data_IF_154216376705
#
_entry.id   IF_154216376705
#
_cell.length_a   1.000
_cell.length_b   1.000
_cell.length_c   1.000
_cell.angle_alpha   90.00
_cell.angle_beta   90.00
_cell.angle_gamma   90.00
#
_symmetry.space_group_name_H-M   'P 1'
#
loop_
_entity.id
_entity.type
_entity.pdbx_description
1 polymer ?
#
# COMPACT_ATOMS: atom_id res chain seq x y z
N UNK A 1 -58.92 -23.21 -13.67
CA UNK A 1 -58.57 -22.02 -12.68
C UNK A 1 -57.44 -21.69 -12.55
N UNK A 2 -56.53 -21.25 -13.67
CA UNK A 2 -55.02 -21.11 -13.80
C UNK A 2 -54.45 -19.53 -13.23
N UNK A 3 -54.00 -19.30 -12.61
CA UNK A 3 -52.54 -18.83 -11.92
C UNK A 3 -51.58 -18.93 -11.05
N UNK A 4 -50.55 -19.14 -10.99
CA UNK A 4 -49.78 -19.00 -10.02
C UNK A 4 -48.26 -18.36 -10.89
N UNK A 5 -47.80 -17.13 -11.28
CA UNK A 5 -46.56 -16.94 -11.22
C UNK A 5 -45.62 -17.37 -10.52
N UNK A 6 -44.67 -18.07 -10.95
CA UNK A 6 -43.29 -18.16 -10.70
C UNK A 6 -42.79 -17.07 -10.31
N UNK A 7 -42.46 -16.57 -9.21
CA UNK A 7 -41.71 -15.17 -9.00
C UNK A 7 -39.99 -15.29 -8.93
N UNK A 8 -40.05 -15.27 -10.27
CA UNK A 8 -38.41 -15.13 -9.97
C UNK A 8 -37.84 -14.02 -9.45
N UNK A 9 -37.43 -13.98 -7.67
CA UNK A 9 -36.43 -13.48 -7.24
C UNK A 9 -35.05 -12.75 -7.96
N UNK A 10 -34.59 -11.68 -8.32
CA UNK A 10 -33.69 -11.19 -8.85
C UNK A 10 -32.39 -10.97 -7.65
N UNK A 11 -31.50 -12.30 -7.57
CA UNK A 11 -30.21 -12.13 -6.51
C UNK A 11 -29.77 -10.77 -6.93
N UNK A 12 -29.93 -10.07 -6.41
CA UNK A 12 -28.96 -8.90 -6.32
C UNK A 12 -28.31 -9.23 -5.19
N UNK A 13 -27.16 -9.67 -4.74
CA UNK A 13 -25.89 -10.20 -4.07
C UNK A 13 -25.57 -9.09 -3.42
N UNK A 14 -25.91 -8.83 -2.24
CA UNK A 14 -25.67 -7.62 -1.51
C UNK A 14 -23.93 -8.55 -1.01
N UNK A 15 -23.14 -7.65 -1.44
CA UNK A 15 -21.57 -8.03 -1.25
C UNK A 15 -21.60 -8.22 0.17
N UNK A 16 -20.94 -8.96 1.04
CA UNK A 16 -21.17 -8.86 2.23
C UNK A 16 -19.50 -8.22 2.89
N UNK A 17 -19.21 -8.24 4.03
CA UNK A 17 -18.11 -7.09 4.08
C UNK A 17 -17.29 -8.64 4.68
N UNK A 18 -17.45 -9.32 4.81
CA UNK A 18 -16.23 -10.79 4.62
C UNK A 18 -15.73 -11.10 3.12
N UNK A 19 -17.47 -10.72 1.91
CA UNK A 19 -16.43 -11.31 0.75
C UNK A 19 -15.78 -10.20 -0.25
N UNK A 20 -15.94 -9.11 0.53
CA UNK A 20 -15.46 -7.44 -0.01
C UNK A 20 -13.95 -7.78 0.19
N UNK A 21 -13.49 -8.09 1.44
CA UNK A 21 -12.06 -8.12 2.34
C UNK A 21 -11.10 -9.41 1.09
N UNK A 22 -12.02 -10.13 1.28
CA UNK A 22 -11.78 -11.61 0.72
C UNK A 22 -11.16 -11.13 -0.89
N UNK A 23 -12.25 -11.08 -1.58
CA UNK A 23 -11.75 -10.28 -2.76
C UNK A 23 -10.78 -9.64 -3.21
N UNK A 24 -10.53 -8.06 -1.93
CA UNK A 24 -9.39 -7.28 -2.05
C UNK A 24 -8.01 -8.13 -2.10
N UNK A 25 -8.06 -9.24 -1.60
CA UNK A 25 -6.81 -9.85 -1.22
C UNK A 25 -6.40 -10.81 -2.36
N UNK A 26 -7.52 -11.10 -2.90
CA UNK A 26 -7.18 -11.65 -4.40
C UNK A 26 -6.84 -11.20 -5.34
N UNK A 27 -6.50 -9.75 -5.74
CA UNK A 27 -5.92 -8.71 -6.28
C UNK A 27 -4.49 -7.93 -6.07
N UNK A 28 -4.12 -8.63 -5.13
CA UNK A 28 -2.95 -7.75 -4.26
C UNK A 28 -1.43 -8.51 -5.04
N UNK A 29 -0.84 -7.65 -5.30
CA UNK A 29 0.02 -8.40 -5.89
C UNK A 29 1.85 -8.38 -4.41
N UNK A 30 1.38 -9.44 -4.21
CA UNK A 30 2.20 -10.57 -2.90
C UNK A 30 3.56 -10.14 -3.23
N UNK A 31 4.46 -10.39 -4.68
CA UNK A 31 5.54 -10.60 -4.89
C UNK A 31 6.16 -8.71 -5.09
N UNK A 32 5.32 -7.70 -5.21
CA UNK A 32 5.52 -6.39 -4.90
C UNK A 32 6.15 -6.15 -3.78
N UNK A 33 5.55 -6.60 -2.53
CA UNK A 33 5.98 -6.38 -1.25
C UNK A 33 7.51 -6.64 -1.00
N UNK A 34 8.45 -5.59 -0.02
CA UNK A 34 9.46 -5.79 -0.02
C UNK A 34 10.38 -6.75 0.43
N UNK A 35 9.48 -7.63 1.54
CA UNK A 35 9.54 -8.95 1.93
C UNK A 35 9.06 -9.91 1.60
N UNK A 36 8.66 -9.73 0.26
CA UNK A 36 8.22 -11.43 -0.46
C UNK A 36 9.63 -11.69 -1.06
N UNK A 37 9.34 -13.00 -1.33
CA UNK A 37 10.47 -13.83 -1.45
C UNK A 37 11.64 -13.22 -3.13
N UNK A 38 10.66 -12.93 -4.05
CA UNK A 38 11.19 -12.09 -5.10
C UNK A 38 11.64 -10.65 -5.08
N UNK A 39 11.00 -10.12 -3.94
CA UNK A 39 12.06 -8.81 -3.83
C UNK A 39 13.26 -9.26 -2.90
N UNK A 40 13.36 -10.24 -2.03
CA UNK A 40 14.24 -10.38 -1.04
C UNK A 40 15.84 -11.01 -2.15
N UNK A 41 15.65 -11.07 -3.46
CA UNK A 41 16.59 -11.28 -3.95
C UNK A 41 17.05 -9.71 -4.40
N UNK A 42 16.36 -8.68 -4.47
CA UNK A 42 17.01 -7.36 -4.75
C UNK A 42 18.36 -7.30 -3.61
N UNK A 43 19.49 -6.58 -4.52
CA UNK A 43 20.61 -5.93 -4.07
C UNK A 43 20.17 -5.07 -2.86
N UNK A 44 20.63 -5.01 -1.76
CA UNK A 44 20.39 -3.86 -0.21
C UNK A 44 22.26 -2.87 -0.53
N UNK A 45 21.59 -1.74 0.14
CA UNK A 45 22.86 -1.39 0.49
C UNK A 45 24.16 -2.44 0.80
N UNK A 46 25.17 -2.23 0.45
CA UNK A 46 26.19 -2.98 0.72
C UNK A 46 26.81 -2.08 1.96
N UNK A 47 26.94 -3.08 3.11
CA UNK A 47 27.65 -2.14 3.91
C UNK A 47 28.90 -0.76 4.53
N UNK A 48 28.17 0.05 5.20
CA UNK A 48 28.96 1.11 4.88
C UNK A 48 28.91 2.30 4.04
N UNK A 49 27.94 1.77 2.42
CA UNK A 49 27.69 2.48 1.76
C UNK A 49 25.99 3.05 1.66
N UNK A 50 26.13 4.55 1.25
CA UNK A 50 25.39 5.69 1.13
C UNK A 50 24.58 5.81 2.29
N UNK A 51 25.33 5.70 3.27
CA UNK A 51 25.39 6.24 4.86
C UNK A 51 24.48 7.40 5.06
N UNK A 52 25.56 8.68 4.76
CA UNK A 52 24.94 9.55 4.16
C UNK A 52 23.70 10.32 4.25
N UNK A 53 23.06 9.26 3.05
CA UNK A 53 22.10 9.64 2.52
C UNK A 53 20.95 8.88 3.24
N UNK A 54 21.33 7.31 3.20
CA UNK A 54 20.23 6.43 4.32
C UNK A 54 19.90 7.87 5.90
N UNK A 55 21.10 8.38 6.41
CA UNK A 55 20.97 8.92 7.46
C UNK A 55 19.78 10.17 7.23
N UNK A 56 20.26 10.73 6.18
CA UNK A 56 19.68 11.76 5.57
C UNK A 56 18.01 11.82 5.46
N UNK A 57 17.64 10.64 4.48
CA UNK A 57 16.26 10.22 4.51
C UNK A 57 15.51 9.63 5.82
N UNK A 58 16.25 9.09 6.71
CA UNK A 58 15.79 8.76 8.31
C UNK A 58 15.43 9.88 8.64
N UNK A 59 16.16 11.08 8.89
CA UNK A 59 15.96 12.48 9.64
C UNK A 59 15.14 13.11 8.83
N UNK A 60 14.79 12.78 7.92
CA UNK A 60 13.87 13.37 6.82
C UNK A 60 12.34 12.90 7.41
N UNK A 61 12.30 11.14 7.58
CA UNK A 61 11.55 10.86 8.14
C UNK A 61 11.32 10.86 9.30
N UNK A 62 11.80 11.43 10.12
CA UNK A 62 11.68 11.94 11.51
C UNK A 62 11.04 12.92 12.14
N UNK A 63 11.02 14.04 10.96
CA UNK A 63 10.31 15.36 10.99
C UNK A 63 8.73 15.47 11.11
N UNK A 64 8.08 15.38 12.11
CA UNK A 64 6.86 15.36 11.98
C UNK A 64 5.98 16.77 11.74
N UNK A 65 6.75 18.11 11.38
CA UNK A 65 6.11 19.23 10.89
C UNK A 65 6.14 19.05 9.43
N UNK A 66 6.25 18.22 8.59
CA UNK A 66 6.20 18.08 7.14
C UNK A 66 5.64 16.99 6.48
N UNK A 67 4.68 17.28 5.56
CA UNK A 67 4.28 15.79 4.61
C UNK A 67 5.31 15.62 3.66
N UNK A 68 5.65 14.50 3.79
CA UNK A 68 7.42 14.50 3.20
C UNK A 68 7.03 13.15 2.13
N UNK A 69 7.04 13.96 0.64
CA UNK A 69 7.73 13.04 -0.54
C UNK A 69 9.31 13.12 -0.53
N UNK A 70 9.87 11.98 -0.75
CA UNK A 70 11.32 12.05 -0.96
C UNK A 70 11.22 11.54 -2.10
N UNK A 71 11.58 11.98 -2.88
CA UNK A 71 11.85 11.37 -4.73
C UNK A 71 13.65 11.25 -4.73
N UNK A 72 13.57 9.97 -4.53
CA UNK A 72 15.17 9.48 -5.11
C UNK A 72 14.96 9.16 -6.78
N UNK A 73 16.12 10.27 -7.26
CA UNK A 73 16.45 10.82 -8.67
C UNK A 73 17.86 10.23 -9.04
N UNK A 74 18.16 9.61 -9.92
CA UNK A 74 19.91 9.53 -10.73
C UNK A 74 20.15 8.70 -11.76
N UNK A 75 20.88 8.30 -11.93
CA UNK A 75 21.51 7.65 -13.18
C UNK A 75 20.73 5.61 -12.90
N UNK A 76 20.72 5.15 -13.87
CA UNK A 76 20.16 3.66 -13.70
C UNK A 76 21.87 2.92 -13.59
N UNK A 77 21.46 2.03 -12.60
CA UNK A 77 22.47 1.36 -11.93
C UNK A 77 23.43 1.57 -10.79
N UNK A 78 22.94 3.13 -9.71
CA UNK A 78 23.43 3.87 -9.10
C UNK A 78 23.28 3.07 -7.55
N UNK A 79 22.52 2.16 -7.85
CA UNK A 79 21.68 1.39 -6.36
C UNK A 79 20.42 2.02 -5.70
N UNK A 80 19.29 3.05 -6.13
CA UNK A 80 18.40 3.54 -6.12
C UNK A 80 17.32 2.57 -5.34
N UNK A 81 17.11 1.69 -5.72
CA UNK A 81 16.23 0.28 -5.68
C UNK A 81 17.04 -0.74 -4.41
N UNK A 82 18.25 -0.54 -4.09
CA UNK A 82 19.08 -0.76 -3.23
C UNK A 82 18.80 0.06 -1.75
N UNK A 83 18.80 1.37 -2.23
CA UNK A 83 18.06 2.79 -1.01
C UNK A 83 17.13 1.79 -0.76
N UNK A 84 15.60 2.34 -1.64
CA UNK A 84 14.37 2.07 -1.38
C UNK A 84 14.65 0.85 -0.52
N UNK A 85 15.05 0.03 -1.03
CA UNK A 85 15.03 -1.86 0.03
C UNK A 85 15.33 -1.54 1.65
N UNK A 86 16.79 -0.84 1.53
CA UNK A 86 17.43 -0.95 2.77
C UNK A 86 16.24 0.40 3.81
N UNK A 87 16.20 1.12 2.91
CA UNK A 87 15.31 2.07 4.21
C UNK A 87 13.58 1.57 4.35
N UNK A 88 13.18 0.50 3.53
CA UNK A 88 11.99 -0.60 3.78
C UNK A 88 12.20 -1.61 4.62
N UNK A 89 13.46 -2.01 5.06
CA UNK A 89 13.87 -2.86 5.95
C UNK A 89 14.11 -2.02 7.54
N UNK A 90 14.64 -1.17 7.01
CA UNK A 90 14.99 -0.11 8.35
C UNK A 90 13.66 -0.03 9.11
N UNK A 91 12.81 1.01 8.31
CA UNK A 91 11.68 0.85 8.56
C UNK A 91 10.96 0.11 9.38
N UNK A 92 10.78 -1.16 8.92
CA UNK A 92 10.08 -2.46 9.42
C UNK A 92 10.91 -2.85 11.06
N UNK A 93 11.99 -2.56 10.65
CA UNK A 93 12.72 -2.91 11.69
C UNK A 93 12.87 -2.26 13.65
N UNK A 94 12.26 -0.58 13.46
CA UNK A 94 12.36 0.18 14.07
C UNK A 94 11.06 -0.43 15.27
N UNK A 95 11.44 -0.93 16.37
CA UNK A 95 10.41 -1.08 17.41
C UNK A 95 10.56 -0.06 18.74
N UNK A 96 8.91 0.36 18.79
CA UNK A 96 9.09 1.21 19.94
C UNK A 96 9.71 1.34 20.90
N UNK A 97 11.04 2.60 21.22
CA UNK A 97 11.66 2.78 22.29
C UNK A 97 10.87 3.72 23.00
N UNK A 98 11.23 3.68 24.22
CA UNK A 98 10.50 4.26 25.49
C UNK A 98 11.14 6.17 24.93
N UNK A 99 12.07 6.24 24.37
CA UNK A 99 12.64 7.72 23.37
C UNK A 99 11.88 7.79 22.67
N UNK A 100 11.07 8.02 22.01
CA UNK A 100 10.24 7.90 20.59
C UNK A 100 8.60 7.85 20.91
N UNK A 101 8.48 8.62 21.14
CA UNK A 101 6.83 8.97 21.58
C UNK A 101 5.80 8.86 20.14
N UNK A 102 6.50 8.42 18.97
CA UNK A 102 5.93 7.86 17.68
C UNK A 102 5.98 6.94 17.07
N UNK A 103 5.40 6.06 16.87
CA UNK A 103 5.55 4.89 15.92
C UNK A 103 5.44 5.30 14.44
N UNK A 104 6.75 5.43 14.13
CA UNK A 104 7.36 5.21 12.75
C UNK A 104 7.62 4.50 12.47
N UNK A 105 6.74 3.39 11.75
CA UNK A 105 6.26 2.04 10.95
C UNK A 105 5.98 2.02 9.80
N UNK A 106 7.06 1.04 8.76
CA UNK A 106 6.77 0.96 7.68
C UNK A 106 4.95 0.27 7.01
N UNK A 107 4.43 1.17 6.64
CA UNK A 107 2.68 0.98 6.13
C UNK A 107 2.27 0.12 4.71
N UNK A 108 3.32 0.12 4.08
CA UNK A 108 3.17 -0.49 2.61
C UNK A 108 4.19 -0.51 1.85
N UNK A 109 4.75 -1.47 0.80
CA UNK A 109 5.51 -0.95 0.02
C UNK A 109 5.28 -1.44 -1.14
N UNK A 110 5.73 -1.71 -2.52
CA UNK A 110 5.67 -1.38 -3.88
C UNK A 110 6.93 -1.31 -4.82
N UNK A 111 7.32 -2.38 -4.96
CA UNK A 111 8.64 -2.57 -5.81
C UNK A 111 8.18 -3.17 -7.22
N UNK A 112 8.29 -2.45 -7.94
CA UNK A 112 7.62 -2.57 -9.74
C UNK A 112 8.57 -3.69 -10.35
N UNK A 113 9.74 -3.43 -10.06
CA UNK A 113 10.95 -4.42 -10.43
C UNK A 113 10.69 -5.69 -10.00
N UNK A 114 9.94 -6.06 -8.91
CA UNK A 114 10.28 -7.55 -8.10
C UNK A 114 8.97 -8.02 -8.89
N UNK A 115 8.08 -7.58 -10.10
CA UNK A 115 6.47 -8.29 -10.34
C UNK A 115 6.68 -8.41 -11.67
N UNK A 116 7.53 -9.42 -11.89
CA UNK A 116 7.87 -10.16 -13.23
C UNK A 116 6.51 -10.45 -14.09
N UNK A 117 5.45 -10.44 -13.49
CA UNK A 117 4.27 -11.28 -13.44
C UNK A 117 3.31 -10.90 -14.64
N UNK A 118 2.76 -9.58 -14.71
CA UNK A 118 2.44 -8.98 -16.10
C UNK A 118 2.02 -7.29 -16.41
N UNK A 119 2.12 -7.39 -17.71
CA UNK A 119 1.76 -5.70 -17.60
C UNK A 119 0.19 -5.14 -17.13
N UNK A 120 -0.67 -6.15 -16.21
CA UNK A 120 -1.89 -5.51 -15.94
C UNK A 120 -1.19 -5.42 -14.37
N UNK A 121 -0.29 -5.66 -13.60
CA UNK A 121 0.02 -5.54 -12.51
C UNK A 121 -0.22 -4.07 -11.35
N UNK A 122 -0.06 -2.71 -12.58
CA UNK A 122 0.38 -1.36 -11.86
C UNK A 122 -1.37 -0.94 -11.52
N UNK A 123 -2.31 -2.21 -12.53
CA UNK A 123 -3.64 -1.12 -11.97
C UNK A 123 -4.03 -2.20 -10.60
N UNK A 124 -3.07 -3.06 -9.95
CA UNK A 124 -3.29 -3.39 -8.41
C UNK A 124 -2.50 -2.64 -7.38
N UNK A 125 -1.46 -1.61 -7.66
CA UNK A 125 -0.95 -0.83 -6.70
C UNK A 125 -1.71 -0.20 -6.15
N UNK A 126 -2.00 0.40 -5.92
CA UNK A 126 -2.84 0.94 -4.69
C UNK A 126 -3.98 -0.09 -4.37
N UNK A 127 -4.59 -1.09 -4.58
CA UNK A 127 -4.92 -2.51 -4.12
C UNK A 127 -4.38 -2.81 -2.88
N UNK A 128 -2.73 -3.05 -3.20
CA UNK A 128 -1.88 -3.47 -2.55
C UNK A 128 -1.65 -2.94 -1.29
N UNK A 129 -1.22 -1.45 -1.82
CA UNK A 129 -0.87 -0.54 -0.61
C UNK A 129 -2.00 -0.33 0.62
N UNK A 130 -3.45 -0.15 0.13
CA UNK A 130 -4.44 -0.44 0.57
C UNK A 130 -4.00 -1.69 2.12
N UNK A 131 -3.86 -2.80 1.23
CA UNK A 131 -4.17 -3.87 1.65
C UNK A 131 -3.42 -3.72 2.94
N UNK A 132 -2.05 -3.67 2.57
CA UNK A 132 -0.87 -3.37 3.60
C UNK A 132 -1.03 -2.31 4.70
N UNK A 133 -2.06 -1.12 4.63
CA UNK A 133 -1.99 -0.20 5.63
C UNK A 133 -3.37 -0.75 6.40
N UNK A 134 -4.49 -1.58 5.51
CA UNK A 134 -5.53 -1.96 6.25
C UNK A 134 -5.50 -3.24 7.47
N UNK A 135 -4.48 -4.28 7.17
CA UNK A 135 -4.01 -5.40 7.95
C UNK A 135 -3.42 -4.72 9.42
N UNK A 136 -2.56 -3.29 9.17
CA UNK A 136 -2.13 -3.05 10.19
C UNK A 136 -3.26 -1.75 10.75
N UNK A 137 -4.41 -0.92 10.27
CA UNK A 137 -5.17 -0.88 10.42
C UNK A 137 -6.38 -0.92 10.58
N UNK A 138 -7.18 -2.06 11.42
CA UNK A 138 -8.14 -2.53 11.28
C UNK A 138 -9.21 -1.40 10.95
N UNK A 139 -9.37 -0.42 11.79
CA UNK A 139 -10.16 1.21 11.67
C UNK A 139 -10.32 1.42 10.45
N UNK A 140 -9.29 1.40 9.30
CA UNK A 140 -9.53 1.61 7.99
C UNK A 140 -10.37 0.57 7.21
N UNK A 141 -10.00 -0.72 7.43
CA UNK A 141 -10.51 -1.96 6.61
C UNK A 141 -12.29 -1.75 6.39
N UNK A 142 -12.99 -1.07 7.22
CA UNK A 142 -14.29 -0.79 6.91
C UNK A 142 -14.75 0.38 6.16
N UNK A 143 -13.98 1.57 5.64
CA UNK A 143 -13.58 2.74 5.18
C UNK A 143 -13.79 1.99 3.46
N UNK A 144 -12.57 0.80 3.68
CA UNK A 144 -12.10 -0.06 2.19
C UNK A 144 -13.24 -0.98 1.56
N UNK A 145 -13.53 -1.45 2.60
CA UNK A 145 -15.23 -2.50 2.14
C UNK A 145 -16.17 -1.42 1.50
N UNK A 146 -16.48 -0.30 2.12
CA UNK A 146 -17.34 0.67 1.80
C UNK A 146 -16.93 0.92 0.23
N UNK A 147 -16.13 1.32 -0.23
CA UNK A 147 -15.58 1.91 -1.09
C UNK A 147 -15.63 0.74 -2.36
N UNK A 148 -15.11 -0.22 -1.93
CA UNK A 148 -15.23 -1.51 -2.95
C UNK A 148 -17.06 -1.81 -2.70
N UNK A 149 -17.66 -2.00 -2.29
CA UNK A 149 -19.00 -2.30 -2.13
C UNK A 149 -19.75 -1.36 -3.14
N UNK A 150 -19.34 0.00 -2.78
CA UNK A 150 -19.85 1.30 -3.85
C UNK A 150 -19.82 1.10 -5.03
N UNK A 151 -18.08 0.73 -5.55
CA UNK A 151 -18.00 0.47 -6.48
C UNK A 151 -16.69 -0.74 -6.83
N UNK A 152 -17.51 -1.81 -7.20
CA UNK A 152 -16.87 -3.35 -7.24
C UNK A 152 -15.79 -2.80 -8.18
N UNK A 153 -15.60 -1.90 -9.27
CA UNK A 153 -14.39 -1.81 -10.33
C UNK A 153 -13.11 -1.41 -10.09
N UNK A 154 -13.25 -0.87 -8.39
CA UNK A 154 -11.93 -0.27 -8.33
C UNK A 154 -11.22 -1.53 -8.07
N UNK A 155 -11.55 -2.72 -8.15
CA UNK A 155 -10.74 -4.08 -8.01
C UNK A 155 -10.46 -4.52 -9.67
N UNK A 156 -10.49 -4.07 -10.38
CA UNK A 156 -10.46 -4.21 -11.85
C UNK A 156 -8.95 -4.06 -12.65
N UNK A 157 -7.82 -4.44 -13.11
CA UNK A 157 -7.02 -4.16 -13.01
C UNK A 157 -6.86 -2.96 -14.19
N UNK A 158 -8.16 -2.71 -15.22
CA UNK A 158 -7.98 -1.69 -16.38
C UNK A 158 -8.85 -0.20 -15.50
N UNK A 159 -8.99 -0.83 -14.51
CA UNK A 159 -10.01 0.88 -13.55
C UNK A 159 -8.52 1.87 -13.61
N UNK A 160 -9.21 3.04 -13.79
CA UNK A 160 -8.53 4.07 -13.85
C UNK A 160 -7.65 4.57 -12.92
N UNK A 161 -5.90 4.32 -12.32
CA UNK A 161 -5.08 4.40 -11.28
C UNK A 161 -5.78 5.76 -10.52
N UNK A 162 -6.05 6.94 -11.37
CA UNK A 162 -6.19 8.24 -10.64
C UNK A 162 -7.74 7.83 -9.40
N UNK A 163 -8.96 7.12 -10.41
CA UNK A 163 -9.70 6.33 -9.26
C UNK A 163 -9.67 5.49 -8.46
N UNK A 164 -8.75 4.68 -8.33
CA UNK A 164 -8.40 3.54 -7.86
C UNK A 164 -7.78 4.92 -6.40
N UNK A 165 -6.59 5.48 -6.99
CA UNK A 165 -6.08 6.32 -6.05
C UNK A 165 -6.80 7.29 -5.02
N UNK A 166 -7.96 7.55 -5.31
CA UNK A 166 -8.69 8.80 -4.78
C UNK A 166 -10.15 7.80 -4.13
N UNK A 167 -10.79 6.94 -4.66
CA UNK A 167 -11.41 6.32 -3.46
C UNK A 167 -11.43 5.26 -2.70
N UNK A 168 -10.17 4.39 -3.50
CA UNK A 168 -9.62 3.49 -2.67
C UNK A 168 -8.67 4.00 -1.98
N UNK A 169 -7.56 4.07 -1.88
CA UNK A 169 -6.43 4.75 -0.67
C UNK A 169 -6.60 6.45 -0.02
N UNK A 170 -6.85 7.66 -0.68
CA UNK A 170 -6.89 8.74 -0.60
C UNK A 170 -8.11 9.07 0.16
N UNK A 171 -9.26 8.40 0.25
CA UNK A 171 -10.68 8.98 0.89
C UNK A 171 -10.19 7.94 1.99
N UNK A 172 -10.19 6.58 2.41
CA UNK A 172 -10.04 6.04 3.31
C UNK A 172 -8.81 6.58 4.17
N UNK A 173 -7.64 6.87 3.55
CA UNK A 173 -6.72 7.50 4.39
C UNK A 173 -6.66 8.52 5.16
N UNK A 174 -7.33 9.70 4.68
CA UNK A 174 -7.64 10.89 5.49
C UNK A 174 -9.14 10.72 6.45
N UNK A 175 -9.44 9.77 6.33
CA UNK A 175 -10.68 9.57 7.24
C UNK A 175 -9.64 8.73 8.77
N UNK A 176 -8.89 7.75 8.13
CA UNK A 176 -8.08 7.49 9.32
C UNK A 176 -6.87 8.66 9.89
N UNK A 177 -6.54 9.78 9.77
CA UNK A 177 -5.73 10.66 9.81
C UNK A 177 -6.88 11.42 10.75
N UNK A 178 -7.84 11.60 10.46
CA UNK A 178 -8.87 12.42 10.92
C UNK A 178 -9.43 11.64 12.77
N UNK A 179 -9.08 10.47 12.47
CA UNK A 179 -9.61 9.11 13.79
C UNK A 179 -8.56 9.28 14.65
N UNK A 180 -7.52 9.45 13.75
CA UNK A 180 -6.04 9.44 14.57
C UNK A 180 -5.49 10.78 14.83
N UNK A 181 -6.16 11.86 15.08
CA UNK A 181 -5.66 13.18 15.05
C UNK A 181 -4.58 13.95 14.47
N UNK A 182 -4.19 13.14 13.24
CA UNK A 182 -3.12 13.87 12.43
C UNK A 182 -1.44 13.40 13.09
N UNK A 183 -2.20 12.49 14.09
CA UNK A 183 -0.57 11.38 14.84
C UNK A 183 -0.23 10.45 14.08
N UNK A 184 -0.29 10.10 13.12
CA UNK A 184 0.32 8.85 12.53
C UNK A 184 1.35 9.11 11.33
N UNK A 185 2.32 9.00 11.84
CA UNK A 185 3.81 9.21 10.79
C UNK A 185 3.60 7.78 9.37
N UNK A 186 2.18 7.47 8.78
CA UNK A 186 2.80 6.52 7.73
C UNK A 186 3.83 6.78 7.00
N UNK A 187 5.03 5.62 6.56
CA UNK A 187 5.97 5.33 5.79
C UNK A 187 5.34 4.41 4.76
N UNK A 188 5.38 4.98 3.64
CA UNK A 188 5.17 4.45 2.16
C UNK A 188 6.82 4.33 1.61
N UNK A 189 6.75 2.64 0.92
CA UNK A 189 8.39 2.73 0.14
C UNK A 189 7.85 2.27 -1.60
N UNK A 190 8.07 3.08 -2.24
CA UNK A 190 7.66 2.35 -3.91
C UNK A 190 8.98 2.78 -4.50
N UNK A 191 9.21 1.40 -5.34
CA UNK A 191 10.57 1.84 -6.22
C UNK A 191 10.23 1.60 -7.27
N UNK A 192 10.88 1.68 -8.27
CA UNK A 192 10.82 1.53 -9.68
C UNK A 192 9.78 1.87 -10.02
N UNK A 193 9.20 3.40 -9.87
CA UNK A 193 7.91 3.93 -10.28
C UNK A 193 7.71 4.74 -11.82
N UNK A 194 8.95 4.37 -12.79
CA UNK A 194 9.18 4.00 -14.37
C UNK A 194 9.23 3.75 -15.06
N UNK A 195 8.99 2.61 -14.08
CA UNK A 195 8.68 1.29 -15.41
C UNK A 195 7.60 1.10 -15.49
#
# INVERSE_FOLDING_TARGET
>A
MSVHPSFISPTLTYLTVEDTWMRLSQVIVKDAQYDSPKCHLHPKCLERTQIDLLKSIHKFLDDPKKSQLIWLHGMAGIGKSAIAFTVAETMKSLKVTEKTHVEKQLRGTFFFSCDKTERHTTGYFFATLVYQLATNFPSIQSDVNRAICSNPTLLDADMPLSDQMEALFLQPLWKLQLRLHKCLPLTFVIDALDE
#
